data_IF_160978927762
#
_entry.id   IF_160978927762
#
_cell.length_a   1.000
_cell.length_b   1.000
_cell.length_c   1.000
_cell.angle_alpha   90.00
_cell.angle_beta   90.00
_cell.angle_gamma   90.00
#
_symmetry.space_group_name_H-M   'P 1'
#
loop_
_entity.id
_entity.type
_entity.pdbx_description
1 polymer ?
#
# COMPACT_ATOMS: atom_id res chain seq x y z
N UNK A 1 2.21 2.67 -7.55
CA UNK A 1 2.20 2.37 -9.28
C UNK A 1 3.07 1.63 -9.91
N UNK A 2 2.81 1.53 -11.02
CA UNK A 2 3.97 1.05 -11.88
C UNK A 2 5.63 2.18 -12.08
N UNK A 3 5.39 3.40 -11.88
CA UNK A 3 6.36 4.52 -11.13
C UNK A 3 7.05 3.81 -10.08
N UNK A 4 6.21 3.12 -9.20
CA UNK A 4 7.14 2.72 -8.06
C UNK A 4 7.80 1.76 -8.10
N UNK A 5 6.86 0.42 -8.28
CA UNK A 5 7.02 -0.59 -8.47
C UNK A 5 8.35 -1.28 -9.72
N UNK A 6 8.20 -0.64 -11.14
CA UNK A 6 9.26 -0.79 -11.71
C UNK A 6 10.52 -0.18 -11.47
N UNK A 7 10.06 1.13 -11.37
CA UNK A 7 11.01 2.34 -10.52
C UNK A 7 12.16 1.73 -9.58
N UNK A 8 11.49 1.12 -8.74
CA UNK A 8 12.51 0.32 -7.94
C UNK A 8 12.95 -0.64 -8.08
N UNK A 9 12.99 -1.55 -8.76
CA UNK A 9 13.42 -2.89 -9.37
C UNK A 9 14.18 -2.76 -10.50
N UNK A 10 14.29 -1.57 -10.85
CA UNK A 10 15.36 -1.15 -12.23
C UNK A 10 16.43 -0.27 -11.38
N UNK A 11 16.08 0.14 -10.34
CA UNK A 11 17.87 0.31 -9.50
C UNK A 11 18.63 -0.84 -9.77
N UNK A 12 17.98 -2.15 -9.72
CA UNK A 12 19.08 -3.39 -9.22
C UNK A 12 20.07 -3.80 -11.29
N UNK A 13 18.89 -3.06 -11.83
CA UNK A 13 19.24 -3.34 -13.34
C UNK A 13 20.07 -2.24 -13.55
N UNK A 14 20.10 -1.08 -12.96
CA UNK A 14 20.36 0.45 -13.51
C UNK A 14 19.49 0.82 -14.94
N UNK A 15 18.31 0.48 -15.09
CA UNK A 15 17.42 1.24 -16.05
C UNK A 15 16.46 -0.01 -16.28
N UNK A 16 15.50 0.84 -17.48
CA UNK A 16 14.39 -0.02 -17.57
C UNK A 16 13.78 0.68 -18.71
N UNK A 17 12.52 0.00 -19.71
CA UNK A 17 11.83 0.36 -20.50
C UNK A 17 10.82 -0.17 -20.23
N UNK A 18 9.35 1.10 -19.98
CA UNK A 18 7.93 0.71 -19.58
C UNK A 18 7.58 0.73 -21.16
N UNK A 19 6.32 0.33 -21.30
CA UNK A 19 5.49 0.26 -22.87
C UNK A 19 3.95 -0.09 -21.65
N UNK A 20 3.22 1.47 -21.79
CA UNK A 20 2.22 1.51 -21.17
C UNK A 20 1.04 1.30 -21.88
N UNK A 21 1.56 1.52 -23.61
CA UNK A 21 0.51 0.71 -24.53
C UNK A 21 -0.59 -0.12 -23.97
N UNK A 22 0.53 -1.48 -23.54
CA UNK A 22 0.39 -3.17 -22.96
C UNK A 22 -0.37 -3.21 -21.76
N UNK A 23 -0.41 -2.08 -20.77
CA UNK A 23 -0.83 -1.79 -19.58
C UNK A 23 -2.57 -2.08 -19.40
N UNK A 24 -3.28 -3.64 -18.92
CA UNK A 24 -4.42 -3.67 -19.27
C UNK A 24 -4.98 -2.57 -18.08
N UNK A 25 -6.04 -2.44 -18.94
CA UNK A 25 -6.89 -0.89 -18.25
C UNK A 25 -8.26 -1.69 -18.06
N UNK A 26 -8.84 -1.14 -16.72
CA UNK A 26 -10.13 -1.61 -16.45
C UNK A 26 -11.05 0.18 -17.00
N UNK A 27 -10.39 0.99 -17.13
CA UNK A 27 -11.38 2.09 -17.44
C UNK A 27 -10.26 3.03 -18.56
N UNK A 28 -11.28 2.59 -19.68
CA UNK A 28 -10.48 3.28 -21.21
C UNK A 28 -10.53 5.17 -20.37
N UNK A 29 -9.72 5.68 -21.88
CA UNK A 29 -9.39 7.04 -21.83
C UNK A 29 -8.41 7.70 -20.62
N UNK A 30 -7.47 6.79 -20.00
CA UNK A 30 -6.74 7.14 -19.33
C UNK A 30 -5.20 7.76 -19.98
N UNK A 31 -4.46 8.83 -19.46
CA UNK A 31 -3.45 9.82 -20.42
C UNK A 31 -1.94 8.69 -19.54
N UNK A 32 -1.66 8.96 -20.33
CA UNK A 32 -0.14 7.92 -20.17
C UNK A 32 0.10 8.43 -18.68
N UNK A 33 0.22 9.54 -18.02
CA UNK A 33 0.71 9.73 -16.72
C UNK A 33 -0.06 8.82 -15.73
N UNK A 34 -1.69 8.77 -15.63
CA UNK A 34 -2.34 8.39 -15.32
C UNK A 34 -2.38 6.87 -15.26
N UNK A 35 -2.18 6.52 -16.58
CA UNK A 35 -1.14 4.59 -16.18
C UNK A 35 -0.25 4.36 -15.62
N UNK A 36 0.51 5.62 -15.13
CA UNK A 36 2.09 4.73 -14.72
C UNK A 36 1.80 5.12 -13.39
N UNK A 37 1.03 5.81 -12.71
CA UNK A 37 0.97 6.22 -11.51
C UNK A 37 -0.17 5.98 -10.63
N UNK A 38 -0.87 5.22 -11.45
CA UNK A 38 -2.08 4.45 -10.84
C UNK A 38 -1.94 3.08 -9.73
N UNK A 39 -2.44 3.11 -8.46
CA UNK A 39 -2.60 2.11 -7.44
C UNK A 39 -3.33 1.27 -7.54
N UNK A 40 -3.98 1.05 -8.83
CA UNK A 40 -5.14 -0.34 -8.99
C UNK A 40 -4.41 -1.19 -7.75
N UNK A 41 -5.82 -1.74 -7.24
CA UNK A 41 -5.51 -2.69 -6.16
C UNK A 41 -5.27 -4.26 -6.79
N UNK A 42 -4.20 -4.74 -6.11
CA UNK A 42 -4.24 -6.43 -6.51
C UNK A 42 -3.23 -6.79 -7.70
N UNK A 43 -2.68 -5.54 -7.91
CA UNK A 43 -1.67 -5.93 -8.64
C UNK A 43 -0.18 -6.03 -8.41
N UNK A 44 0.47 -7.18 -8.91
CA UNK A 44 1.91 -7.60 -8.96
C UNK A 44 2.78 -7.14 -9.79
N UNK A 45 4.03 -7.09 -9.22
CA UNK A 45 5.23 -6.56 -10.38
C UNK A 45 5.87 -7.88 -10.07
N UNK A 46 6.40 -8.15 -10.95
CA UNK A 46 7.50 -9.63 -11.08
C UNK A 46 8.09 -9.56 -11.76
N UNK A 47 9.37 -9.58 -11.61
CA UNK A 47 10.75 -9.95 -12.97
C UNK A 47 10.62 -10.84 -12.88
N UNK A 48 10.57 -11.91 -13.97
CA UNK A 48 10.97 -12.81 -14.98
C UNK A 48 12.28 -12.78 -15.87
N UNK A 49 12.68 -14.25 -16.23
CA UNK A 49 13.86 -14.01 -17.21
C UNK A 49 13.10 -13.82 -18.36
N UNK A 50 13.88 -13.45 -20.01
CA UNK A 50 13.03 -13.78 -21.05
C UNK A 50 12.92 -15.33 -21.87
N UNK A 51 13.72 -15.88 -21.15
CA UNK A 51 13.63 -17.65 -21.26
C UNK A 51 12.21 -17.80 -20.35
N UNK A 52 11.85 -17.89 -19.37
CA UNK A 52 10.80 -18.38 -18.33
C UNK A 52 9.50 -17.59 -18.85
N UNK A 53 9.56 -16.30 -19.33
CA UNK A 53 8.16 -15.50 -19.89
C UNK A 53 7.11 -16.20 -20.01
N UNK A 54 7.58 -17.07 -21.19
CA UNK A 54 6.35 -18.27 -21.83
C UNK A 54 5.86 -18.56 -20.08
N UNK A 55 6.59 -19.60 -19.93
CA UNK A 55 6.21 -20.57 -18.72
C UNK A 55 5.28 -20.03 -17.53
N UNK A 56 5.95 -18.62 -17.36
CA UNK A 56 5.66 -17.90 -16.32
C UNK A 56 3.36 -17.53 -16.92
N UNK A 57 4.14 -16.82 -18.16
CA UNK A 57 2.13 -16.95 -19.14
C UNK A 57 1.13 -17.95 -18.78
N UNK A 58 2.04 -19.18 -19.05
CA UNK A 58 0.76 -20.54 -18.94
C UNK A 58 0.95 -21.04 -17.62
N UNK A 59 1.60 -20.68 -16.33
CA UNK A 59 1.28 -20.50 -15.14
C UNK A 59 0.09 -19.68 -14.92
N UNK A 60 -0.16 -18.02 -14.66
CA UNK A 60 -1.00 -17.49 -14.33
C UNK A 60 -2.45 -18.23 -15.57
N UNK A 61 -2.38 -18.12 -16.47
CA UNK A 61 -3.28 -19.16 -17.38
C UNK A 61 -4.05 -19.62 -16.19
N UNK A 62 -3.34 -20.59 -16.64
CA UNK A 62 -3.88 -21.71 -15.75
C UNK A 62 -4.42 -21.33 -14.37
N UNK A 63 -4.26 -20.23 -13.41
CA UNK A 63 -4.52 -20.17 -12.13
C UNK A 63 -5.94 -19.00 -12.51
N UNK A 64 -6.23 -18.80 -13.43
CA UNK A 64 -6.89 -17.92 -14.59
C UNK A 64 -6.71 -15.88 -13.81
N UNK A 65 -5.37 -16.27 -13.82
CA UNK A 65 -4.65 -14.81 -13.36
C UNK A 65 -3.94 -13.62 -14.60
N UNK A 66 -4.60 -13.14 -15.10
CA UNK A 66 -4.04 -11.74 -16.36
C UNK A 66 -2.75 -11.29 -15.69
N UNK A 67 -1.73 -11.72 -16.54
CA UNK A 67 -0.20 -11.22 -16.42
C UNK A 67 0.14 -11.19 -17.97
N UNK A 68 0.46 -9.75 -18.05
CA UNK A 68 1.27 -9.24 -19.04
C UNK A 68 2.37 -8.75 -18.96
N UNK A 69 3.27 -8.35 -19.84
CA UNK A 69 4.63 -8.46 -20.11
C UNK A 69 4.45 -6.58 -20.68
N UNK A 70 4.46 -5.67 -19.32
CA UNK A 70 4.30 -4.60 -19.67
C UNK A 70 6.13 -3.39 -19.55
N UNK A 71 7.13 -4.29 -19.22
CA UNK A 71 8.66 -3.24 -18.94
C UNK A 71 9.60 -4.54 -19.37
N UNK A 72 10.74 -4.12 -19.76
CA UNK A 72 12.28 -4.71 -20.28
C UNK A 72 12.89 -4.09 -19.20
N UNK A 73 13.80 -4.71 -18.11
CA UNK A 73 14.49 -4.09 -17.38
C UNK A 73 16.20 -4.07 -17.99
N UNK A 74 16.73 -3.15 -18.11
CA UNK A 74 17.99 -2.80 -18.99
C UNK A 74 18.94 -2.03 -18.25
N UNK A 75 20.41 -1.80 -18.64
CA UNK A 75 21.59 -1.05 -17.95
C UNK A 75 21.82 -0.26 -18.61
N UNK A 76 20.70 0.81 -19.19
CA UNK A 76 20.89 1.86 -19.76
C UNK A 76 21.21 3.01 -18.87
N UNK A 77 21.30 3.16 -17.94
CA UNK A 77 20.84 4.46 -16.34
C UNK A 77 19.70 4.91 -16.38
N UNK A 78 18.49 4.76 -17.60
CA UNK A 78 17.60 5.27 -17.37
C UNK A 78 16.43 4.95 -17.22
N UNK A 79 15.62 5.28 -16.51
CA UNK A 79 14.20 5.38 -16.56
C UNK A 79 12.63 5.05 -17.94
N UNK A 80 12.71 4.77 -18.82
CA UNK A 80 11.93 4.90 -19.96
C UNK A 80 10.68 4.38 -20.04
N UNK A 81 9.71 5.65 -20.74
CA UNK A 81 8.35 5.28 -20.27
C UNK A 81 8.21 5.62 -21.53
N UNK A 82 7.47 4.99 -22.51
CA UNK A 82 6.73 4.94 -24.08
C UNK A 82 5.51 5.14 -23.96
N UNK A 83 4.28 5.52 -25.12
CA UNK A 83 3.10 4.96 -24.84
C UNK A 83 2.84 5.05 -26.04
N UNK A 84 2.50 4.07 -27.29
CA UNK A 84 2.23 4.71 -29.02
C UNK A 84 3.53 4.75 -29.24
N UNK A 85 4.50 4.28 -29.38
CA UNK A 85 6.21 4.46 -29.76
C UNK A 85 6.40 6.23 -29.35
N UNK A 86 5.24 6.83 -28.65
CA UNK A 86 6.51 8.41 -28.06
C UNK A 86 6.78 7.95 -26.64
N UNK A 87 7.99 8.54 -26.23
CA UNK A 87 8.16 8.52 -25.00
C UNK A 87 7.65 9.59 -24.37
N UNK A 88 7.69 9.56 -23.08
CA UNK A 88 6.29 10.23 -22.44
C UNK A 88 7.07 10.53 -20.89
N UNK A 89 8.13 9.68 -20.65
CA UNK A 89 9.23 9.80 -19.34
C UNK A 89 10.41 9.29 -20.22
N UNK A 90 11.31 10.25 -19.66
CA UNK A 90 13.06 9.55 -20.03
C UNK A 90 14.07 10.37 -18.80
N UNK A 91 14.23 9.66 -17.63
CA UNK A 91 14.75 9.94 -16.59
C UNK A 91 15.88 9.37 -16.25
N UNK A 92 17.50 9.86 -15.58
CA UNK A 92 18.07 8.97 -15.35
C UNK A 92 18.01 8.15 -13.97
N UNK A 93 18.05 6.86 -13.39
CA UNK A 93 17.73 6.29 -12.56
C UNK A 93 18.21 6.71 -11.25
N UNK A 94 19.30 7.28 -11.17
CA UNK A 94 19.73 7.93 -9.87
C UNK A 94 18.89 9.28 -9.60
N UNK A 95 18.43 10.09 -10.74
CA UNK A 95 17.76 11.16 -10.33
C UNK A 95 16.17 10.93 -10.26
N UNK A 96 15.94 9.65 -9.95
CA UNK A 96 14.63 8.97 -9.33
C UNK A 96 14.79 8.44 -8.08
N UNK A 97 15.41 7.58 -7.47
CA UNK A 97 15.90 7.77 -6.40
C UNK A 97 16.71 8.62 -5.33
N UNK A 98 17.38 9.58 -5.52
CA UNK A 98 18.19 10.57 -5.40
C UNK A 98 18.16 12.03 -5.54
N UNK A 99 17.31 11.98 -6.12
CA UNK A 99 16.90 13.59 -7.13
C UNK A 99 16.05 14.18 -6.09
N UNK A 100 15.69 13.86 -4.97
CA UNK A 100 14.66 15.00 -4.12
C UNK A 100 15.92 15.60 -3.11
N UNK A 101 15.98 16.84 -3.54
CA UNK A 101 16.72 17.38 -2.30
C UNK A 101 16.80 16.74 -1.17
N UNK A 102 17.61 16.44 -0.15
CA UNK A 102 17.89 16.23 1.56
C UNK A 102 17.80 17.54 2.39
N UNK A 103 16.24 17.77 2.98
CA UNK A 103 15.87 18.92 3.37
C UNK A 103 16.86 18.93 4.56
N UNK A 104 17.33 19.47 5.36
CA UNK A 104 18.43 19.75 6.49
C UNK A 104 17.22 20.56 7.65
N UNK A 105 16.81 19.71 8.79
CA UNK A 105 15.69 20.08 9.18
C UNK A 105 16.09 20.23 10.39
N UNK A 106 15.95 21.41 11.65
CA UNK A 106 16.50 21.21 12.90
C UNK A 106 15.11 21.06 14.16
N UNK A 107 15.10 20.26 14.79
CA UNK A 107 14.35 19.72 15.81
C UNK A 107 14.67 19.91 17.25
N UNK A 108 13.89 20.39 17.58
CA UNK A 108 14.67 20.69 19.45
C UNK A 108 13.24 20.12 20.20
N UNK A 109 13.88 19.16 21.02
CA UNK A 109 13.26 18.89 22.10
C UNK A 109 12.57 19.35 23.20
N UNK A 110 12.02 19.78 23.51
CA UNK A 110 10.72 20.37 24.86
C UNK A 110 10.55 19.44 25.55
N UNK A 111 10.86 18.84 26.60
CA UNK A 111 9.92 18.33 27.42
C UNK A 111 8.13 18.96 28.05
N UNK A 112 7.38 18.31 27.92
CA UNK A 112 6.12 18.34 28.21
C UNK A 112 5.87 18.54 29.48
N UNK A 113 5.67 20.29 29.62
CA UNK A 113 4.69 20.78 30.70
C UNK A 113 3.67 20.09 31.30
N UNK A 114 3.22 19.41 32.14
CA UNK A 114 1.90 18.58 32.63
C UNK A 114 1.22 19.41 33.59
N UNK A 115 0.17 19.91 33.47
CA UNK A 115 -0.42 20.78 34.49
C UNK A 115 -0.72 19.39 35.66
N UNK A 116 -0.50 19.65 37.05
CA UNK A 116 -0.45 18.71 38.22
C UNK A 116 -2.39 18.58 38.20
N UNK A 117 -2.76 17.29 37.73
CA UNK A 117 -4.13 16.75 37.86
C UNK A 117 -4.53 17.01 39.17
N UNK A 118 -5.39 17.87 39.11
CA UNK A 118 -6.45 18.60 40.59
C UNK A 118 -7.96 17.44 40.53
N UNK A 119 -8.04 16.26 41.12
CA UNK A 119 -9.40 15.39 40.95
C UNK A 119 -10.40 16.31 41.24
N UNK A 120 -11.53 16.36 41.11
CA UNK A 120 -12.77 16.88 41.48
C UNK A 120 -13.35 16.46 42.43
N UNK A 121 -13.53 17.79 43.64
CA UNK A 121 -14.00 16.77 45.27
C UNK A 121 -15.30 16.53 45.14
N UNK A 122 -16.89 17.26 43.92
CA UNK A 122 -17.82 16.27 44.15
C UNK A 122 -18.12 15.39 43.08
N UNK A 123 -18.12 14.60 43.02
CA UNK A 123 -18.30 13.48 41.51
C UNK A 123 -19.03 12.02 41.92
N UNK A 124 -19.61 12.09 41.27
CA UNK A 124 -20.61 11.36 41.08
C UNK A 124 -19.88 9.89 40.16
N UNK A 125 -18.96 9.51 40.37
CA UNK A 125 -17.66 8.03 40.10
C UNK A 125 -18.85 6.62 39.19
N UNK A 126 -20.16 6.74 39.58
CA UNK A 126 -21.18 5.43 38.21
C UNK A 126 -20.93 6.40 37.30
N UNK A 127 -21.58 7.66 37.03
CA UNK A 127 -21.83 8.45 36.08
C UNK A 127 -20.79 8.82 34.87
N UNK A 128 -19.28 9.04 35.79
CA UNK A 128 -18.34 8.95 34.97
C UNK A 128 -17.78 7.42 34.70
N UNK A 129 -18.00 6.63 35.03
CA UNK A 129 -17.60 5.42 34.75
C UNK A 129 -18.34 4.81 33.58
N UNK A 130 -19.87 5.26 33.55
CA UNK A 130 -20.43 5.02 32.38
C UNK A 130 -20.38 6.24 31.27
N UNK A 131 -20.03 7.67 31.12
CA UNK A 131 -19.65 8.20 30.35
C UNK A 131 -18.57 7.72 30.01
N UNK A 132 -17.19 7.57 30.62
CA UNK A 132 -15.93 6.86 29.89
C UNK A 132 -15.93 5.85 29.25
N UNK A 133 -16.52 4.64 29.36
CA UNK A 133 -16.81 3.45 28.76
C UNK A 133 -17.75 3.77 27.51
N UNK A 134 -18.40 4.82 27.29
CA UNK A 134 -19.26 5.17 26.29
C UNK A 134 -18.23 6.01 25.46
N UNK A 135 -17.03 6.75 25.51
CA UNK A 135 -16.27 7.09 24.75
C UNK A 135 -15.50 6.47 23.51
N UNK A 136 -15.60 6.99 22.49
CA UNK A 136 -15.59 5.95 21.02
C UNK A 136 -13.95 5.83 20.99
N UNK A 137 -13.14 6.03 21.69
CA UNK A 137 -11.82 5.61 21.94
C UNK A 137 -11.81 3.97 23.21
N UNK A 138 -12.76 4.24 23.73
CA UNK A 138 -13.06 3.11 24.94
C UNK A 138 -13.90 1.87 24.32
N UNK A 139 -15.41 2.24 23.81
CA UNK A 139 -16.13 1.69 23.72
C UNK A 139 -15.70 0.71 22.47
N UNK A 140 -16.69 -0.75 22.83
CA UNK A 140 -16.71 -1.22 21.63
C UNK A 140 -16.22 -0.65 19.97
N UNK A 141 -14.91 -1.38 19.35
CA UNK A 141 -14.98 -1.14 17.96
C UNK A 141 -16.11 -2.31 17.42
N UNK A 142 -16.86 -3.17 17.83
CA UNK A 142 -17.40 -4.38 16.95
C UNK A 142 -18.02 -3.92 15.92
N UNK A 143 -18.63 -3.09 15.26
CA UNK A 143 -19.41 -2.26 14.18
C UNK A 143 -18.61 -2.35 13.23
N UNK A 144 -17.22 -1.39 13.76
CA UNK A 144 -16.32 -1.58 12.78
C UNK A 144 -15.56 -2.62 12.21
N UNK A 145 -15.11 -3.50 13.37
CA UNK A 145 -14.48 -4.33 12.77
C UNK A 145 -15.09 -5.35 12.25
N UNK A 146 -16.32 -5.72 12.34
CA UNK A 146 -17.23 -6.36 11.33
C UNK A 146 -17.64 -6.07 9.66
N UNK A 147 -17.50 -4.36 9.82
CA UNK A 147 -17.66 -4.43 8.78
C UNK A 147 -16.85 -4.30 7.65
N UNK A 148 -15.32 -4.39 8.08
CA UNK A 148 -14.36 -4.03 7.42
C UNK A 148 -13.26 -5.59 7.30
N UNK A 149 -13.07 -6.51 6.45
CA UNK A 149 -12.16 -7.46 6.57
C UNK A 149 -12.31 -8.48 7.72
N UNK A 150 -13.45 -8.67 8.58
CA UNK A 150 -13.93 -9.21 9.59
C UNK A 150 -12.97 -10.37 9.52
N UNK A 151 -13.52 -11.20 8.58
CA UNK A 151 -13.28 -12.80 8.00
C UNK A 151 -12.67 -13.04 6.61
N UNK A 152 -11.62 -12.94 6.26
CA UNK A 152 -11.22 -13.07 5.10
C UNK A 152 -10.94 -14.76 4.87
N UNK A 153 -11.64 -14.91 3.31
CA UNK A 153 -11.41 -16.07 3.04
C UNK A 153 -11.51 -17.42 3.84
N UNK A 154 -11.92 -17.27 5.15
CA UNK A 154 -12.74 -18.15 6.30
C UNK A 154 -11.35 -18.92 6.61
N UNK A 155 -10.01 -18.37 6.38
CA UNK A 155 -8.57 -18.89 7.13
C UNK A 155 -8.47 -18.27 8.60
N UNK A 156 -9.28 -17.31 8.66
CA UNK A 156 -8.74 -17.00 10.07
C UNK A 156 -8.25 -17.56 11.26
N UNK A 157 -7.05 -18.20 11.79
CA UNK A 157 -6.87 -18.80 12.47
C UNK A 157 -7.69 -18.23 14.23
N UNK A 158 -7.33 -17.18 14.52
CA UNK A 158 -7.46 -16.28 16.08
C UNK A 158 -8.57 -15.27 15.25
N UNK A 159 -9.93 -15.49 15.42
CA UNK A 159 -11.04 -14.48 15.05
C UNK A 159 -10.95 -13.28 15.88
N UNK A 160 -11.04 -12.05 15.29
CA UNK A 160 -11.59 -10.63 15.98
C UNK A 160 -12.31 -10.64 17.53
N UNK A 161 -12.79 -11.68 16.92
CA UNK A 161 -14.05 -11.79 18.37
C UNK A 161 -14.11 -13.29 18.71
N UNK A 162 -14.13 -13.44 20.19
CA UNK A 162 -13.71 -14.83 20.73
C UNK A 162 -14.62 -14.84 21.65
N UNK A 163 -14.97 -16.05 22.64
CA UNK A 163 -16.38 -16.49 23.22
C UNK A 163 -17.46 -17.13 22.53
N UNK A 164 -18.20 -17.37 23.59
CA UNK A 164 -19.44 -18.52 23.44
C UNK A 164 -20.20 -17.87 21.98
N UNK A 165 -20.51 -16.16 22.80
CA UNK A 165 -21.35 -15.68 21.76
C UNK A 165 -20.43 -15.05 21.12
N UNK A 166 -19.41 -14.95 20.59
CA UNK A 166 -18.68 -14.55 20.22
C UNK A 166 -18.53 -13.02 19.76
N UNK A 167 -18.31 -12.26 20.84
CA UNK A 167 -18.43 -11.13 21.33
C UNK A 167 -17.56 -9.86 22.53
N UNK A 168 -16.52 -11.20 22.19
CA UNK A 168 -15.00 -10.70 23.19
C UNK A 168 -14.11 -10.41 22.19
N UNK A 169 -13.67 -9.10 22.52
CA UNK A 169 -12.81 -9.05 21.36
C UNK A 169 -11.40 -9.63 21.83
N UNK A 170 -10.36 -10.24 20.53
CA UNK A 170 -9.12 -10.55 20.71
C UNK A 170 -8.11 -9.59 20.81
N UNK A 171 -7.06 -9.73 21.79
CA UNK A 171 -5.93 -8.21 22.10
C UNK A 171 -4.88 -8.89 20.90
N UNK A 172 -5.25 -9.92 19.97
CA UNK A 172 -3.84 -10.41 19.00
C UNK A 172 -4.87 -10.29 17.61
N UNK A 173 -4.41 -9.37 16.68
CA UNK A 173 -4.30 -9.21 15.55
C UNK A 173 -3.36 -9.81 14.94
#
# INVERSE_FOLDING_TARGET
GLSSSIGEMAEYTNGCRIDLAKVPLKQPGLSPWEILVSESQERMTVAVKPEDSAAFESLAQLHEVEATAVAEFTSTGMFHVQYDESTVAYLPIEFLHDGVPQLQLESEWATPKHATFVPPTDTDHNTILIEMLARPNIASKETWVRQYDHEVIAQTAVKPFVGVERDGPADAG
#
